data_IF_079382650412
#
_entry.id   IF_079382650412
#
_cell.length_a   1.000
_cell.length_b   1.000
_cell.length_c   1.000
_cell.angle_alpha   90.00
_cell.angle_beta   90.00
_cell.angle_gamma   90.00
#
_symmetry.space_group_name_H-M   'P 1'
#
loop_
_entity.id
_entity.type
_entity.pdbx_description
1 polymer ?
#
# COMPACT_ATOMS: atom_id res chain seq x y z
N UNK A 1 6.45 26.93 31.10
CA UNK A 1 6.51 27.01 29.88
C UNK A 1 7.10 28.31 29.46
N UNK A 2 8.00 28.60 28.64
CA UNK A 2 8.69 29.78 28.49
C UNK A 2 7.87 30.38 27.54
N UNK A 3 7.97 31.81 28.07
CA UNK A 3 6.80 32.83 27.30
C UNK A 3 6.56 33.33 25.82
N UNK A 4 7.95 32.75 24.87
CA UNK A 4 8.43 32.78 23.69
C UNK A 4 7.43 31.12 23.34
N UNK A 5 7.15 29.95 23.95
CA UNK A 5 6.58 29.13 22.99
C UNK A 5 5.63 29.31 22.40
N UNK A 6 6.06 28.60 21.05
CA UNK A 6 5.06 28.68 20.19
C UNK A 6 4.08 27.84 20.29
N UNK A 7 2.68 27.60 19.96
CA UNK A 7 1.64 26.81 20.54
C UNK A 7 1.47 26.00 18.52
N UNK A 8 2.00 24.35 18.91
CA UNK A 8 2.17 23.78 17.74
C UNK A 8 0.58 23.50 17.39
N UNK A 9 0.17 23.50 15.92
CA UNK A 9 -0.43 23.28 15.28
C UNK A 9 -0.39 21.93 14.45
N UNK A 10 -1.01 21.12 14.21
CA UNK A 10 -0.95 20.09 13.57
C UNK A 10 -1.05 20.19 11.93
N UNK A 11 -0.70 20.14 10.77
CA UNK A 11 -0.82 20.39 9.85
C UNK A 11 -2.35 19.98 8.96
N UNK A 12 -2.89 20.51 8.40
CA UNK A 12 -4.15 19.75 7.69
C UNK A 12 -3.45 19.46 6.22
N UNK A 13 -2.97 19.97 5.75
CA UNK A 13 -1.78 18.59 4.82
C UNK A 13 -0.74 18.23 4.99
N UNK A 14 -0.60 17.23 4.03
CA UNK A 14 0.78 16.53 4.45
C UNK A 14 2.17 17.31 3.62
N UNK A 15 3.03 17.12 4.23
CA UNK A 15 4.05 18.01 4.10
C UNK A 15 4.96 17.84 2.88
N UNK A 16 5.06 16.02 2.62
CA UNK A 16 5.60 15.73 1.40
C UNK A 16 4.57 15.71 0.53
N UNK A 17 3.23 14.59 0.53
CA UNK A 17 2.86 14.90 -0.75
C UNK A 17 1.12 15.69 -0.95
N UNK A 18 1.17 16.61 -0.69
CA UNK A 18 -0.09 17.49 -0.18
C UNK A 18 -1.19 17.24 -0.18
N UNK A 19 -1.61 15.86 0.21
CA UNK A 19 -2.62 15.00 0.49
C UNK A 19 -3.37 15.95 1.68
N UNK A 20 -4.63 15.61 1.98
CA UNK A 20 -5.29 16.05 3.20
C UNK A 20 -4.42 15.17 4.46
N UNK A 21 -4.12 15.78 5.72
CA UNK A 21 -4.36 15.24 6.24
C UNK A 21 -5.39 14.81 7.62
N UNK A 22 -6.23 13.53 7.79
CA UNK A 22 -7.33 13.74 8.55
C UNK A 22 -7.28 12.89 9.38
N UNK A 23 -8.02 13.22 10.60
CA UNK A 23 -7.97 12.85 12.06
C UNK A 23 -9.65 11.83 11.95
N UNK A 24 -9.80 10.75 11.73
CA UNK A 24 -11.45 10.08 11.79
C UNK A 24 -11.62 10.17 13.37
N UNK A 25 -13.08 10.34 13.19
CA UNK A 25 -14.01 10.32 14.74
C UNK A 25 -13.33 9.52 15.88
N UNK A 26 -13.29 9.82 17.26
CA UNK A 26 -12.43 8.87 18.13
C UNK A 26 -11.21 8.58 18.02
N UNK A 27 -10.09 8.53 17.13
CA UNK A 27 -9.00 8.23 16.83
C UNK A 27 -8.11 9.72 17.28
N UNK A 28 -6.80 8.88 18.35
CA UNK A 28 -6.04 10.66 18.13
C UNK A 28 -5.38 10.81 17.38
N UNK A 29 -4.90 10.11 16.71
CA UNK A 29 -3.83 10.19 15.26
C UNK A 29 -4.35 11.07 13.78
N UNK A 30 -3.57 12.22 13.72
CA UNK A 30 -3.72 12.47 12.35
C UNK A 30 -2.98 12.07 11.02
N UNK A 31 -3.72 11.11 9.82
CA UNK A 31 -2.90 10.67 8.77
C UNK A 31 -2.89 11.41 7.71
N UNK A 32 -1.99 11.32 7.08
CA UNK A 32 -2.25 11.56 5.18
C UNK A 32 -2.84 10.81 4.99
N UNK A 33 -4.30 11.13 4.01
CA UNK A 33 -5.09 10.16 2.74
C UNK A 33 -3.72 9.64 1.99
N UNK A 34 -2.93 10.42 1.65
CA UNK A 34 -2.23 10.27 0.12
C UNK A 34 -1.87 8.30 -0.02
N UNK A 35 -1.24 7.38 1.33
CA UNK A 35 -1.87 6.08 0.85
C UNK A 35 -0.77 5.57 -0.16
N UNK A 36 -0.78 4.53 -0.96
CA UNK A 36 0.08 4.61 -1.93
C UNK A 36 0.47 5.24 -2.98
N UNK A 37 0.64 6.65 -2.60
CA UNK A 37 0.97 7.86 -3.69
C UNK A 37 1.54 8.95 -2.84
N UNK A 38 1.87 8.45 -1.23
CA UNK A 38 2.92 9.52 -0.45
C UNK A 38 4.30 9.13 -0.49
N UNK A 39 4.91 9.97 -0.63
CA UNK A 39 6.54 9.04 -0.46
C UNK A 39 6.95 9.12 0.95
N UNK A 40 6.24 9.41 1.74
CA UNK A 40 7.10 9.25 3.07
C UNK A 40 6.13 8.10 3.66
N UNK A 41 5.19 7.70 2.97
CA UNK A 41 4.14 6.45 3.16
C UNK A 41 5.20 4.82 2.40
N UNK A 42 5.82 5.29 1.42
CA UNK A 42 6.20 4.36 0.42
C UNK A 42 6.48 3.48 0.80
N UNK A 43 7.84 3.28 1.49
CA UNK A 43 8.86 2.71 2.15
C UNK A 43 7.62 1.67 3.06
N UNK A 44 6.67 1.81 4.11
CA UNK A 44 6.00 1.24 4.35
C UNK A 44 4.84 0.56 3.77
N UNK A 45 4.19 0.88 2.72
CA UNK A 45 3.36 0.55 1.75
C UNK A 45 4.24 -0.59 0.88
N UNK A 46 5.39 -0.49 0.42
CA UNK A 46 6.22 -1.50 -0.31
C UNK A 46 6.91 -2.88 0.57
N UNK A 47 6.66 -2.53 2.18
CA UNK A 47 7.17 -3.58 3.24
C UNK A 47 5.94 -4.32 3.51
N UNK A 48 4.43 -3.74 3.93
CA UNK A 48 3.35 -4.40 3.60
C UNK A 48 3.09 -5.35 2.50
N UNK A 49 3.35 -4.42 1.09
CA UNK A 49 2.67 -5.16 -0.01
C UNK A 49 3.73 -6.35 -0.19
N UNK A 50 5.28 -6.71 0.07
CA UNK A 50 5.82 -7.67 0.17
C UNK A 50 5.85 -8.39 1.20
N UNK A 51 5.09 -8.29 1.80
CA UNK A 51 4.55 -9.57 3.61
C UNK A 51 4.18 -10.28 3.01
N UNK A 52 4.57 -11.45 4.02
CA UNK A 52 4.15 -12.73 3.56
C UNK A 52 2.30 -12.90 3.70
N UNK A 53 1.72 -12.16 4.47
CA UNK A 53 0.71 -12.34 4.17
C UNK A 53 -0.34 -11.76 2.93
N UNK A 54 0.79 -10.93 2.36
CA UNK A 54 0.06 -10.37 0.85
C UNK A 54 0.91 -10.98 0.04
N UNK A 55 1.76 -10.07 -0.77
CA UNK A 55 2.21 -10.76 -2.28
C UNK A 55 3.22 -11.77 -2.05
N UNK A 56 4.10 -11.60 -0.87
CA UNK A 56 5.17 -12.92 -0.35
C UNK A 56 6.41 -13.02 -1.25
N UNK A 57 6.81 -12.06 -1.20
CA UNK A 57 8.00 -11.37 -2.03
C UNK A 57 8.89 -11.48 -1.16
N UNK A 58 9.74 -12.53 -1.09
CA UNK A 58 10.72 -13.57 -0.31
C UNK A 58 11.81 -12.19 -0.48
N UNK A 59 12.65 -11.84 0.16
CA UNK A 59 14.57 -11.33 0.20
C UNK A 59 13.82 -9.76 0.43
N UNK A 60 12.69 -9.29 -0.04
CA UNK A 60 12.11 -8.02 0.63
C UNK A 60 12.08 -7.44 1.21
N UNK A 61 13.47 -7.58 2.15
CA UNK A 61 12.63 -6.75 3.55
C UNK A 61 13.42 -5.47 3.46
N UNK A 62 13.07 -4.46 5.07
CA UNK A 62 13.25 -3.29 5.46
C UNK A 62 13.83 -2.52 4.63
N UNK A 63 15.59 -3.62 5.27
CA UNK A 63 16.50 -2.51 4.87
C UNK A 63 16.73 -2.60 3.18
N UNK A 64 15.83 -3.41 1.89
CA UNK A 64 16.54 -3.47 0.97
C UNK A 64 15.75 -2.41 0.49
N UNK A 65 14.14 -2.48 1.25
CA UNK A 65 13.27 -1.37 1.30
C UNK A 65 13.94 -0.02 0.86
N UNK A 66 14.30 0.13 2.31
CA UNK A 66 14.86 1.31 2.45
C UNK A 66 16.18 2.11 1.44
N UNK A 67 17.15 1.25 1.13
CA UNK A 67 18.13 1.08 -0.22
C UNK A 67 17.52 1.72 -1.37
N UNK A 68 16.05 1.00 -1.86
CA UNK A 68 15.42 1.24 -3.05
C UNK A 68 14.94 2.74 -3.23
N UNK A 69 14.47 2.99 -2.06
CA UNK A 69 13.67 4.31 -2.13
C UNK A 69 14.65 5.62 -1.85
N UNK A 70 15.56 5.17 -0.85
CA UNK A 70 16.19 6.39 -1.00
C UNK A 70 17.49 6.67 -2.07
N UNK A 71 17.75 5.69 -2.49
CA UNK A 71 18.24 5.88 -4.01
C UNK A 71 17.73 6.19 -5.29
N UNK A 72 16.39 6.44 -4.66
CA UNK A 72 15.23 6.50 -6.27
C UNK A 72 14.96 5.28 -7.10
N UNK A 73 15.51 4.55 -6.58
CA UNK A 73 15.04 3.44 -7.54
C UNK A 73 13.59 2.76 -7.61
N UNK A 74 13.02 3.35 -6.90
CA UNK A 74 11.56 2.72 -6.48
C UNK A 74 10.90 3.75 -5.88
N UNK A 75 10.12 4.70 -6.96
CA UNK A 75 9.35 5.83 -6.49
C UNK A 75 7.87 5.92 -6.46
N UNK A 76 7.23 4.71 -6.60
CA UNK A 76 6.04 4.05 -6.74
C UNK A 76 6.16 2.36 -6.49
N UNK A 77 4.57 2.15 -6.06
CA UNK A 77 4.50 0.84 -5.50
C UNK A 77 5.00 -0.37 -6.34
N UNK A 78 4.34 -0.22 -7.85
CA UNK A 78 4.56 -0.60 -8.92
C UNK A 78 6.23 -0.56 -9.57
N UNK A 79 7.00 0.14 -8.98
CA UNK A 79 8.76 0.17 -9.50
C UNK A 79 9.43 -0.92 -9.13
N UNK A 80 8.49 -1.96 -7.89
CA UNK A 80 9.23 -3.03 -7.58
C UNK A 80 9.58 -4.09 -8.48
N UNK A 81 8.42 -3.99 -9.80
CA UNK A 81 8.35 -4.57 -10.39
C UNK A 81 9.01 -4.90 -11.95
N UNK A 82 9.65 -3.57 -12.07
CA UNK A 82 10.94 -3.27 -13.30
C UNK A 82 11.64 -3.17 -12.50
N UNK A 83 12.31 -3.13 -11.40
CA UNK A 83 13.82 -3.63 -10.86
C UNK A 83 14.22 -4.89 -12.01
N UNK A 84 15.64 -4.75 -11.95
CA UNK A 84 16.87 -5.72 -12.98
C UNK A 84 18.01 -6.04 -11.98
N UNK A 85 18.53 -7.62 -12.71
CA UNK A 85 19.43 -8.01 -11.93
C UNK A 85 20.84 -6.89 -11.60
N UNK A 86 21.33 -6.28 -12.31
CA UNK A 86 22.80 -4.99 -12.45
C UNK A 86 22.36 -4.07 -11.48
N UNK A 87 20.66 -3.65 -11.39
CA UNK A 87 20.49 -2.94 -10.28
C UNK A 87 20.45 -3.38 -8.95
N UNK A 88 20.14 -4.45 -9.02
CA UNK A 88 19.52 -5.04 -7.45
C UNK A 88 21.12 -5.49 -6.83
N UNK A 89 22.09 -6.22 -7.98
CA UNK A 89 23.41 -6.53 -7.83
C UNK A 89 24.49 -5.66 -7.27
N UNK A 90 24.20 -4.28 -7.37
CA UNK A 90 24.91 -3.05 -7.30
C UNK A 90 24.37 -2.20 -5.72
N UNK A 91 23.47 -2.78 -5.33
CA UNK A 91 23.15 -2.26 -3.86
C UNK A 91 24.23 -3.20 -2.63
N UNK A 92 24.02 -2.56 -1.21
CA UNK A 92 24.97 -2.69 -0.25
C UNK A 92 24.50 -3.88 -0.09
N UNK A 93 25.46 -5.04 0.42
CA UNK A 93 24.94 -6.63 0.46
C UNK A 93 23.77 -7.20 -0.17
N UNK A 94 24.05 -7.05 -1.33
CA UNK A 94 22.85 -7.92 -2.38
C UNK A 94 24.14 -8.84 -2.88
N UNK A 95 24.51 -9.57 -2.75
CA UNK A 95 25.26 -10.53 -4.17
C UNK A 95 24.15 -10.58 -4.93
N UNK A 96 24.91 -11.20 -6.42
CA UNK A 96 24.20 -11.41 -7.68
C UNK A 96 23.16 -12.79 -7.04
N UNK A 97 23.45 -14.04 -6.77
CA UNK A 97 22.16 -15.50 -6.21
C UNK A 97 21.14 -14.06 -5.80
N UNK A 98 21.44 -13.49 -4.53
CA UNK A 98 20.43 -12.66 -3.60
C UNK A 98 19.24 -12.09 -4.91
N UNK A 99 19.83 -10.93 -5.27
CA UNK A 99 19.37 -10.68 -6.52
C UNK A 99 18.37 -11.10 -7.46
N UNK A 100 18.95 -12.24 -8.12
CA UNK A 100 18.17 -13.21 -8.86
C UNK A 100 17.20 -13.90 -8.46
N UNK A 101 17.44 -14.31 -6.47
CA UNK A 101 16.20 -15.00 -6.28
C UNK A 101 15.34 -14.00 -5.63
N UNK A 102 15.46 -12.70 -5.04
CA UNK A 102 14.43 -11.84 -5.28
C UNK A 102 13.90 -11.62 -6.60
N UNK A 103 14.44 -11.16 -7.94
CA UNK A 103 13.24 -11.36 -9.28
C UNK A 103 12.79 -12.57 -9.35
N UNK A 104 13.54 -13.57 -8.95
CA UNK A 104 12.63 -15.03 -9.03
C UNK A 104 11.19 -14.92 -7.98
N UNK A 105 11.26 -14.06 -6.62
CA UNK A 105 10.24 -13.93 -5.84
C UNK A 105 9.14 -12.90 -6.21
N UNK A 106 9.65 -12.17 -7.11
CA UNK A 106 8.75 -10.61 -8.06
C UNK A 106 7.95 -11.76 -9.14
N UNK A 107 8.83 -12.08 -9.58
CA UNK A 107 8.09 -12.64 -10.69
C UNK A 107 6.73 -13.93 -10.26
N UNK A 108 7.19 -14.72 -9.52
CA UNK A 108 6.15 -15.59 -8.67
C UNK A 108 5.30 -15.13 -8.28
N UNK A 109 5.58 -13.58 -7.19
CA UNK A 109 4.18 -12.58 -6.66
C UNK A 109 2.82 -12.64 -7.71
N UNK A 110 3.54 -12.22 -8.88
CA UNK A 110 2.68 -12.04 -10.16
C UNK A 110 1.34 -12.82 -10.36
N UNK A 111 1.43 -14.46 -9.79
CA UNK A 111 0.64 -15.27 -9.92
C UNK A 111 0.10 -15.18 -8.05
N UNK A 112 -0.60 -14.44 -8.09
CA UNK A 112 -1.99 -14.22 -6.43
C UNK A 112 -3.09 -14.62 -6.31
N UNK A 113 -3.54 -14.73 -5.48
CA UNK A 113 -5.14 -15.06 -5.42
C UNK A 113 -5.70 -13.32 -5.12
N UNK A 114 -7.03 -13.30 -5.86
CA UNK A 114 -7.84 -11.69 -5.32
C UNK A 114 -7.60 -11.16 -4.02
N UNK A 115 -7.92 -12.22 -3.10
CA UNK A 115 -7.98 -12.00 -1.97
C UNK A 115 -6.60 -11.36 -1.26
N UNK A 116 -5.57 -11.69 -1.30
CA UNK A 116 -4.48 -11.23 -1.38
C UNK A 116 -3.80 -10.26 -1.55
N UNK A 117 -3.72 -10.15 -3.02
CA UNK A 117 -4.16 -8.83 -4.21
C UNK A 117 -4.66 -7.76 -3.10
N UNK A 118 -5.95 -7.69 -2.62
CA UNK A 118 -6.82 -6.83 -1.84
C UNK A 118 -6.50 -6.46 -0.82
N UNK A 119 -5.56 -7.30 0.31
CA UNK A 119 -4.95 -7.25 1.37
C UNK A 119 -3.71 -6.68 0.96
N UNK A 120 -2.96 -6.58 0.07
CA UNK A 120 -1.80 -5.54 -0.49
C UNK A 120 -1.72 -4.95 -0.60
N UNK A 121 -3.06 -4.08 -1.30
CA UNK A 121 -3.22 -2.68 -1.77
C UNK A 121 -3.05 -1.69 -0.26
N UNK A 122 -3.03 -2.45 0.95
CA UNK A 122 -2.83 -1.65 2.56
C UNK A 122 -4.31 -0.81 2.43
N UNK A 123 -5.59 -1.22 2.21
CA UNK A 123 -6.95 -0.11 2.37
C UNK A 123 -7.10 -0.15 3.69
N UNK A 124 -7.04 0.79 4.10
CA UNK A 124 -7.82 0.65 5.27
C UNK A 124 -8.70 0.39 5.83
N UNK A 125 -8.83 -0.51 7.33
CA UNK A 125 -9.66 -0.98 7.94
C UNK A 125 -10.20 -2.57 7.18
N UNK A 126 -9.09 -2.65 6.47
CA UNK A 126 -9.35 -3.89 5.11
C UNK A 126 -8.41 -4.86 5.94
N UNK A 127 -8.52 -5.60 6.59
CA UNK A 127 -7.67 -6.77 7.20
C UNK A 127 -7.52 -8.29 6.32
N UNK A 128 -6.92 -9.38 6.35
CA UNK A 128 -6.85 -10.72 5.66
C UNK A 128 -8.52 -10.76 5.88
N UNK A 129 -8.94 -11.14 6.95
CA UNK A 129 -10.03 -11.49 6.48
C UNK A 129 -11.48 -10.64 5.60
N UNK A 130 -10.95 -9.79 5.68
CA UNK A 130 -11.82 -8.76 5.17
C UNK A 130 -11.70 -8.73 3.74
N UNK A 131 -10.30 -9.10 3.64
CA UNK A 131 -10.19 -9.15 1.91
C UNK A 131 -10.11 -10.47 1.59
N UNK A 132 -10.12 -11.17 1.75
CA UNK A 132 -11.05 -12.81 1.80
C UNK A 132 -12.70 -12.27 1.22
N UNK A 133 -13.35 -11.85 2.34
CA UNK A 133 -14.74 -12.11 1.87
C UNK A 133 -15.30 -11.24 1.21
N UNK A 134 -14.61 -9.85 0.67
CA UNK A 134 -14.68 -9.11 -0.39
C UNK A 134 -14.49 -10.15 -1.82
N UNK A 135 -13.11 -10.21 -2.01
CA UNK A 135 -12.76 -11.32 -3.23
C UNK A 135 -13.70 -12.60 -3.31
N UNK A 136 -14.28 -13.46 -2.20
CA UNK A 136 -15.58 -14.12 -2.19
C UNK A 136 -16.51 -13.24 -2.91
N UNK A 137 -17.12 -12.33 -2.70
CA UNK A 137 -18.18 -11.55 -2.99
C UNK A 137 -18.29 -11.36 -4.48
N UNK A 138 -17.14 -10.37 -4.23
CA UNK A 138 -17.04 -9.55 -5.51
C UNK A 138 -16.74 -10.83 -6.82
N UNK A 139 -15.49 -11.72 -6.24
CA UNK A 139 -15.04 -12.69 -7.55
C UNK A 139 -14.40 -11.94 -8.22
N UNK A 140 -14.03 -10.51 -8.52
CA UNK A 140 -12.62 -10.35 -9.50
C UNK A 140 -12.66 -8.44 -8.87
N UNK A 141 -11.64 -8.05 -9.28
CA UNK A 141 -11.57 -6.72 -8.91
C UNK A 141 -12.34 -5.91 -9.49
N UNK A 142 -12.70 -5.98 -10.66
CA UNK A 142 -13.29 -4.60 -11.43
C UNK A 142 -14.75 -4.32 -11.12
N UNK A 143 -15.52 -5.64 -10.21
CA UNK A 143 -16.70 -5.33 -9.44
C UNK A 143 -16.28 -5.12 -7.86
N UNK A 144 -15.29 -5.49 -7.55
CA UNK A 144 -14.91 -4.32 -6.22
C UNK A 144 -14.61 -3.56 -6.87
N UNK A 145 -14.06 -2.47 -7.74
CA UNK A 145 -13.79 -1.78 -8.34
C UNK A 145 -15.19 -0.46 -8.28
N UNK A 146 -16.00 -1.29 -8.93
CA UNK A 146 -17.52 -0.65 -9.38
C UNK A 146 -17.97 -0.71 -7.77
N UNK A 147 -18.22 -1.35 -7.19
CA UNK A 147 -19.40 -1.41 -5.80
C UNK A 147 -19.57 0.04 -5.08
N UNK A 148 -20.58 0.34 -4.86
CA UNK A 148 -21.28 1.37 -4.56
C UNK A 148 -21.20 0.64 -2.40
N UNK A 149 -21.98 1.66 -1.27
CA UNK A 149 -21.86 1.43 -0.33
C UNK A 149 -23.16 -0.26 -0.01
N UNK A 150 -23.68 0.20 -0.49
CA UNK A 150 -24.59 -1.51 -0.67
C UNK A 150 -24.74 -2.20 -0.98
N UNK A 151 -24.22 -2.21 -2.22
CA UNK A 151 -23.16 -3.88 -2.04
C UNK A 151 -22.42 -3.96 -1.45
N UNK A 152 -21.09 -3.16 -0.68
CA UNK A 152 -20.22 -3.89 0.24
C UNK A 152 -20.53 -4.10 1.83
N UNK A 153 -21.80 -3.42 1.92
CA UNK A 153 -22.84 -3.42 3.36
C UNK A 153 -23.12 -5.09 3.10
N UNK A 154 -23.23 -5.58 1.80
CA UNK A 154 -23.94 -7.11 1.76
C UNK A 154 -22.56 -7.84 1.88
N UNK A 155 -21.22 -7.72 2.09
CA UNK A 155 -20.38 -8.80 2.57
C UNK A 155 -20.30 -8.82 3.88
N UNK A 156 -19.88 -9.91 4.21
CA UNK A 156 -19.94 -10.77 5.72
C UNK A 156 -18.61 -9.86 6.43
N UNK A 157 -19.02 -9.47 8.02
CA UNK A 157 -18.28 -8.60 8.82
C UNK A 157 -17.92 -6.61 7.95
N UNK A 158 -18.18 -6.46 6.72
CA UNK A 158 -17.88 -5.11 6.25
C UNK A 158 -19.00 -4.27 6.40
N UNK A 159 -18.63 -3.29 7.47
CA UNK A 159 -19.22 -2.76 8.29
C UNK A 159 -19.54 -1.15 7.53
N UNK A 160 -20.08 -0.27 7.71
CA UNK A 160 -20.30 1.52 7.20
C UNK A 160 -18.76 1.77 7.06
N UNK A 161 -17.67 1.85 8.13
CA UNK A 161 -16.26 1.96 8.04
C UNK A 161 -15.28 1.96 6.88
N UNK A 162 -15.55 0.45 6.94
CA UNK A 162 -14.70 -0.67 5.93
C UNK A 162 -15.24 -0.55 4.59
N UNK A 163 -16.43 -0.04 4.53
CA UNK A 163 -16.86 -0.03 2.98
C UNK A 163 -16.77 1.90 2.51
N UNK A 164 -16.93 2.50 3.58
CA UNK A 164 -16.34 3.92 3.31
C UNK A 164 -15.23 3.98 2.74
N UNK A 165 -14.02 3.38 3.56
CA UNK A 165 -12.64 3.35 3.17
C UNK A 165 -12.62 2.51 1.96
N UNK A 166 -13.00 1.35 1.76
CA UNK A 166 -12.96 0.68 0.27
C UNK A 166 -12.98 1.88 -0.95
N UNK A 167 -14.68 2.31 -0.57
CA UNK A 167 -15.08 3.80 -1.84
C UNK A 167 -14.35 4.48 -1.84
N UNK A 168 -12.99 5.02 -0.59
CA UNK A 168 -12.46 6.23 -0.95
C UNK A 168 -11.12 5.73 -1.66
N UNK A 169 -10.74 4.63 -1.35
CA UNK A 169 -9.83 4.08 -1.70
C UNK A 169 -9.66 4.30 -3.56
N UNK A 170 -10.59 3.27 -4.15
CA UNK A 170 -11.07 3.74 -5.54
C UNK A 170 -11.87 4.75 -5.91
N UNK A 171 -12.21 5.44 -4.97
CA UNK A 171 -12.60 6.62 -5.72
C UNK A 171 -10.97 7.98 -6.09
N UNK A 172 -10.41 7.57 -5.43
CA UNK A 172 -8.85 8.27 -5.60
C UNK A 172 -8.26 7.82 -7.01
N UNK A 173 -8.33 8.91 -8.06
CA UNK A 173 -7.70 8.29 -9.32
C UNK A 173 -6.60 8.01 -9.14
N UNK A 174 -5.30 8.29 -8.30
CA UNK A 174 -3.94 8.14 -8.39
C UNK A 174 -4.00 6.80 -7.89
N UNK A 175 -4.66 6.25 -6.46
CA UNK A 175 -4.73 5.17 -6.19
C UNK A 175 -4.97 3.70 -6.99
N UNK A 176 -6.08 4.55 -8.10
CA UNK A 176 -6.41 3.48 -9.29
C UNK A 176 -5.71 3.16 -10.27
N UNK A 177 -4.61 4.40 -10.72
CA UNK A 177 -3.69 4.45 -11.36
C UNK A 177 -2.30 3.47 -10.81
N UNK A 178 -1.92 3.63 -9.72
CA UNK A 178 -1.38 2.48 -9.01
C UNK A 178 -1.58 1.25 -9.25
N UNK A 179 -2.90 1.19 -8.79
CA UNK A 179 -3.75 -0.41 -9.26
C UNK A 179 -3.59 -0.71 -10.32
N UNK A 180 -3.82 -0.06 -11.35
CA UNK A 180 -4.01 -0.50 -12.80
C UNK A 180 -2.61 -0.66 -13.22
N UNK A 181 -1.29 -0.09 -12.84
CA UNK A 181 -0.30 -0.39 -13.44
C UNK A 181 0.48 -1.55 -12.40
N UNK A 182 -0.20 -2.32 -11.31
CA UNK A 182 0.43 -3.64 -11.05
C UNK A 182 -0.50 -4.96 -11.93
N UNK A 183 -1.82 -4.50 -12.23
CA UNK A 183 -2.07 -5.73 -12.93
C UNK A 183 -1.38 -5.72 -14.63
#
# INVERSE_FOLDING_TARGET
RPADTQIFTIPTHCPVCGSAAEREVGEADTRCSGGLTCAAQLQGAISHFASRRAMDVEGLGDKLVEQLVDKGLVQALPDIYRLDLPTLAGLDRMAEKSAQNLLDALAKSKTTTLARFIYSLGIRHVGETTAKDLAKHFGHLDALQAADEAALLQVPDVGPVVAASVQHFFADTKHRAVVQDLL
#
